data_IF_679203571245
#
_entry.id   IF_679203571245
#
_cell.length_a   1.000
_cell.length_b   1.000
_cell.length_c   1.000
_cell.angle_alpha   90.00
_cell.angle_beta   90.00
_cell.angle_gamma   90.00
#
_symmetry.space_group_name_H-M   'P 1'
#
loop_
_entity.id
_entity.type
_entity.pdbx_description
1 polymer ?
#
# COMPACT_ATOMS: atom_id res chain seq x y z
N UNK A 1 -40.27 -17.82 -13.42
CA UNK A 1 -40.96 -16.58 -12.00
C UNK A 1 -39.75 -16.18 -12.37
N UNK A 2 -39.94 -14.82 -13.36
CA UNK A 2 -39.56 -13.14 -12.89
C UNK A 2 -40.24 -12.87 -11.79
N UNK A 3 -39.80 -13.27 -10.73
CA UNK A 3 -40.26 -12.21 -9.40
C UNK A 3 -39.20 -10.98 -9.58
N UNK A 4 -40.02 -9.82 -8.85
CA UNK A 4 -39.84 -8.51 -9.58
C UNK A 4 -38.22 -8.37 -8.40
N UNK A 5 -37.12 -8.08 -8.96
CA UNK A 5 -35.91 -7.95 -8.23
C UNK A 5 -36.11 -6.30 -7.28
N UNK A 6 -36.46 -6.84 -6.29
CA UNK A 6 -36.35 -6.04 -4.91
C UNK A 6 -35.01 -5.18 -4.72
N UNK A 7 -33.99 -6.42 -4.69
CA UNK A 7 -32.74 -5.39 -4.48
C UNK A 7 -31.66 -5.50 -5.39
N UNK A 8 -31.24 -4.33 -6.01
CA UNK A 8 -30.53 -3.71 -7.18
C UNK A 8 -29.03 -4.01 -6.61
N UNK A 9 -28.44 -4.08 -5.52
CA UNK A 9 -27.53 -3.75 -5.13
C UNK A 9 -26.89 -2.40 -5.10
N UNK A 10 -25.48 -2.17 -4.97
CA UNK A 10 -24.96 -1.00 -5.44
C UNK A 10 -24.44 -0.81 -6.89
N UNK A 11 -24.75 0.34 -7.52
CA UNK A 11 -24.61 0.59 -8.49
C UNK A 11 -22.78 0.57 -9.36
N UNK A 12 -22.35 -0.31 -10.30
CA UNK A 12 -21.03 -0.35 -10.02
C UNK A 12 -20.55 -1.29 -9.04
N UNK A 13 -21.10 -2.01 -8.62
CA UNK A 13 -20.42 -3.38 -8.09
C UNK A 13 -20.23 -4.47 -9.11
N UNK A 14 -18.60 -4.61 -8.82
CA UNK A 14 -18.15 -5.74 -9.85
C UNK A 14 -18.00 -6.93 -9.90
N UNK A 15 -18.30 -7.29 -8.58
CA UNK A 15 -18.31 -8.69 -7.81
C UNK A 15 -19.43 -9.43 -8.16
N UNK A 16 -20.62 -8.72 -9.27
CA UNK A 16 -21.53 -9.83 -9.50
C UNK A 16 -21.40 -9.51 -11.38
N UNK A 17 -20.23 -8.98 -11.67
CA UNK A 17 -20.25 -8.85 -13.18
C UNK A 17 -20.33 -10.37 -14.01
N UNK A 18 -20.40 -11.51 -13.17
CA UNK A 18 -20.75 -12.61 -13.85
C UNK A 18 -22.20 -12.92 -14.44
N UNK A 19 -22.18 -13.02 -15.87
CA UNK A 19 -23.39 -13.56 -16.41
C UNK A 19 -24.58 -14.35 -15.58
N UNK A 20 -23.75 -15.31 -14.87
CA UNK A 20 -24.57 -16.46 -14.08
C UNK A 20 -25.26 -16.33 -12.87
N UNK A 21 -25.04 -14.70 -12.74
CA UNK A 21 -26.02 -13.94 -11.51
C UNK A 21 -27.12 -13.47 -11.89
N UNK A 22 -27.61 -13.71 -12.80
CA UNK A 22 -28.68 -13.47 -13.45
C UNK A 22 -29.60 -14.37 -14.53
N UNK A 23 -28.20 -15.29 -14.72
CA UNK A 23 -28.89 -16.51 -16.03
C UNK A 23 -29.31 -17.31 -14.64
N UNK A 24 -29.16 -17.92 -13.72
CA UNK A 24 -28.83 -19.04 -12.94
C UNK A 24 -29.83 -18.73 -11.58
N UNK A 25 -30.79 -19.68 -11.49
CA UNK A 25 -31.96 -19.24 -10.47
C UNK A 25 -31.28 -19.30 -9.34
N UNK A 26 -30.16 -20.17 -8.42
CA UNK A 26 -29.54 -20.65 -7.62
C UNK A 26 -28.80 -19.53 -7.85
N UNK A 27 -27.68 -18.65 -8.20
CA UNK A 27 -27.15 -17.80 -8.32
C UNK A 27 -27.83 -16.22 -7.88
N UNK A 28 -29.09 -16.21 -8.92
CA UNK A 28 -29.76 -15.32 -8.39
C UNK A 28 -30.35 -15.01 -6.94
N UNK A 29 -30.88 -16.23 -6.67
CA UNK A 29 -31.43 -16.13 -5.57
C UNK A 29 -30.48 -16.00 -4.78
N UNK A 30 -29.14 -16.20 -4.85
CA UNK A 30 -27.95 -15.97 -3.85
C UNK A 30 -27.48 -14.80 -3.74
N UNK A 31 -27.63 -13.81 -4.69
CA UNK A 31 -27.47 -12.20 -4.57
C UNK A 31 -28.68 -11.76 -3.95
N UNK A 32 -29.90 -12.09 -4.39
CA UNK A 32 -30.81 -11.56 -3.86
C UNK A 32 -30.88 -11.55 -2.61
N UNK A 33 -30.91 -12.90 -1.79
CA UNK A 33 -30.99 -13.09 -0.20
C UNK A 33 -29.21 -11.88 0.26
N UNK A 34 -28.08 -12.02 -0.56
CA UNK A 34 -26.86 -11.58 -0.13
C UNK A 34 -27.47 -9.92 0.44
N UNK A 35 -28.21 -9.10 -0.85
CA UNK A 35 -28.46 -7.50 -0.42
C UNK A 35 -29.64 -7.35 0.28
N UNK A 36 -30.56 -8.40 0.35
CA UNK A 36 -30.80 -8.17 1.36
C UNK A 36 -30.76 -8.31 2.67
N UNK A 37 -30.27 -9.16 3.10
CA UNK A 37 -28.99 -9.04 4.42
C UNK A 37 -28.41 -8.01 4.59
N UNK A 38 -27.38 -7.20 3.54
CA UNK A 38 -26.77 -6.52 3.89
C UNK A 38 -27.64 -5.19 4.03
N UNK A 39 -29.06 -4.74 3.24
CA UNK A 39 -29.78 -3.86 3.44
C UNK A 39 -30.20 -3.91 4.82
N UNK A 40 -31.09 -4.75 5.08
CA UNK A 40 -31.61 -5.35 6.51
C UNK A 40 -30.34 -4.93 7.83
N UNK A 41 -28.84 -5.47 7.76
CA UNK A 41 -28.01 -5.15 8.64
C UNK A 41 -27.61 -3.17 8.46
N UNK A 42 -28.01 -2.31 7.31
CA UNK A 42 -28.04 -0.63 7.28
C UNK A 42 -29.11 -0.67 8.27
N UNK A 43 -30.34 -0.82 8.36
CA UNK A 43 -31.45 -0.64 8.63
C UNK A 43 -31.23 -0.65 10.22
N UNK A 44 -30.80 -1.96 10.51
CA UNK A 44 -30.56 -2.40 12.24
C UNK A 44 -29.63 -1.16 12.62
N UNK A 45 -28.51 -0.94 11.86
CA UNK A 45 -27.56 0.14 12.25
C UNK A 45 -28.10 1.35 12.66
N UNK A 46 -29.05 1.91 11.47
CA UNK A 46 -30.03 3.17 11.63
C UNK A 46 -31.02 3.17 12.69
N UNK A 47 -31.34 1.95 13.26
CA UNK A 47 -32.41 1.98 14.35
C UNK A 47 -31.69 2.27 15.87
N UNK A 48 -30.35 2.10 16.01
CA UNK A 48 -29.66 2.14 16.74
C UNK A 48 -29.59 3.40 17.67
N UNK A 49 -30.12 4.62 16.80
CA UNK A 49 -29.95 5.83 17.22
C UNK A 49 -28.22 6.45 18.10
N UNK A 50 -27.65 6.20 17.68
CA UNK A 50 -26.16 5.94 17.90
C UNK A 50 -25.55 7.70 17.67
N UNK A 51 -24.48 7.94 18.12
CA UNK A 51 -23.99 9.14 18.21
C UNK A 51 -23.70 9.55 16.83
N UNK A 52 -23.13 10.65 16.13
CA UNK A 52 -22.39 10.88 15.50
C UNK A 52 -21.08 9.75 14.73
N UNK A 53 -20.22 9.78 16.02
CA UNK A 53 -18.91 8.83 15.49
C UNK A 53 -19.32 7.47 15.48
N UNK A 54 -20.54 6.94 16.93
CA UNK A 54 -20.52 5.42 16.97
C UNK A 54 -20.97 4.53 15.97
N UNK A 55 -21.92 5.68 14.98
CA UNK A 55 -22.95 5.52 13.39
C UNK A 55 -21.86 4.88 12.52
N UNK A 56 -20.98 6.22 12.45
CA UNK A 56 -19.69 5.87 11.99
C UNK A 56 -18.97 4.53 11.72
N UNK A 57 -18.78 4.27 13.09
CA UNK A 57 -18.33 3.03 13.49
C UNK A 57 -18.90 1.73 13.17
N UNK A 58 -20.20 2.01 13.38
CA UNK A 58 -21.16 1.03 13.31
C UNK A 58 -21.50 0.56 12.14
N UNK A 59 -21.48 1.64 11.16
CA UNK A 59 -21.40 1.50 9.75
C UNK A 59 -20.24 0.77 8.88
N UNK A 60 -19.05 1.08 9.00
CA UNK A 60 -17.62 1.02 8.81
C UNK A 60 -17.43 -0.72 9.28
N UNK A 61 -18.20 -1.28 10.69
CA UNK A 61 -18.09 -3.03 11.01
C UNK A 61 -19.46 -3.42 9.92
N UNK A 62 -20.23 -2.70 9.85
CA UNK A 62 -21.67 -3.42 9.11
C UNK A 62 -20.68 -4.02 7.90
N UNK A 63 -19.80 -2.94 6.80
CA UNK A 63 -19.47 -2.82 5.65
C UNK A 63 -18.41 -3.75 5.48
N UNK A 64 -17.58 -4.19 6.70
CA UNK A 64 -16.42 -5.19 6.63
C UNK A 64 -16.80 -6.57 6.64
N UNK A 65 -18.38 -6.55 7.63
CA UNK A 65 -18.87 -7.74 8.07
C UNK A 65 -19.96 -8.21 6.40
N UNK A 66 -20.15 -7.10 6.09
CA UNK A 66 -21.35 -7.92 5.37
C UNK A 66 -19.93 -7.78 3.32
N UNK A 67 -19.24 -7.56 3.80
CA UNK A 67 -18.11 -7.37 2.29
C UNK A 67 -17.29 -8.71 2.53
N UNK A 68 -17.10 -8.82 3.72
CA UNK A 68 -16.53 -10.56 3.88
C UNK A 68 -17.53 -11.68 3.70
N UNK A 69 -18.16 -11.56 3.58
CA UNK A 69 -19.46 -12.36 3.63
C UNK A 69 -19.90 -12.74 2.02
N UNK A 70 -19.58 -11.44 1.58
CA UNK A 70 -20.23 -11.40 0.21
C UNK A 70 -19.77 -12.72 -0.38
N UNK A 71 -20.89 -13.70 -1.46
CA UNK A 71 -21.33 -14.87 -1.55
C UNK A 71 -20.17 -15.12 -3.04
N UNK A 72 -19.56 -13.51 -3.29
CA UNK A 72 -18.31 -13.75 -4.24
C UNK A 72 -16.97 -13.89 -3.23
N UNK A 73 -16.29 -14.21 -2.55
CA UNK A 73 -15.51 -14.74 -1.74
C UNK A 73 -15.79 -16.31 -1.42
N UNK A 74 -16.14 -16.76 -1.51
CA UNK A 74 -16.35 -18.24 -1.65
C UNK A 74 -16.36 -19.19 -2.98
N UNK A 75 -15.84 -20.19 -2.83
CA UNK A 75 -15.48 -21.14 -4.34
C UNK A 75 -17.16 -21.73 -4.42
N UNK A 76 -17.25 -22.33 -3.53
CA UNK A 76 -18.97 -22.65 -3.77
C UNK A 76 -20.30 -21.92 -4.09
N UNK A 77 -19.89 -21.09 -4.17
CA UNK A 77 -21.01 -19.79 -3.91
C UNK A 77 -21.09 -18.44 -5.29
N UNK A 78 -19.17 -19.01 -5.47
CA UNK A 78 -18.84 -18.03 -6.69
C UNK A 78 -18.73 -18.62 -7.83
N UNK A 79 -19.69 -18.35 -8.95
CA UNK A 79 -19.98 -18.78 -10.18
C UNK A 79 -18.46 -18.67 -11.16
N UNK A 80 -17.93 -17.77 -10.93
CA UNK A 80 -16.73 -17.82 -11.83
C UNK A 80 -15.69 -18.57 -11.03
N UNK A 81 -15.29 -18.15 -10.10
CA UNK A 81 -14.49 -19.44 -9.38
C UNK A 81 -14.63 -20.64 -9.93
N UNK A 82 -16.22 -21.56 -9.59
CA UNK A 82 -16.59 -22.67 -9.74
C UNK A 82 -15.71 -22.80 -11.14
N UNK A 83 -16.30 -22.19 -12.18
CA UNK A 83 -16.11 -22.12 -14.04
C UNK A 83 -14.71 -22.68 -13.98
N UNK A 84 -13.92 -21.50 -13.51
CA UNK A 84 -12.49 -21.51 -13.65
C UNK A 84 -11.85 -23.17 -12.83
N UNK A 85 -12.50 -24.04 -11.64
CA UNK A 85 -11.88 -24.93 -11.24
C UNK A 85 -12.44 -26.14 -12.06
N UNK A 86 -13.81 -26.25 -13.11
CA UNK A 86 -14.35 -26.69 -14.16
C UNK A 86 -13.10 -26.73 -15.76
N UNK A 87 -13.03 -25.67 -15.82
CA UNK A 87 -11.87 -25.02 -17.24
C UNK A 87 -10.44 -25.88 -17.14
N UNK A 88 -10.31 -25.73 -15.53
CA UNK A 88 -8.26 -26.36 -15.69
C UNK A 88 -8.47 -27.64 -14.61
N UNK A 89 -9.77 -28.31 -14.70
CA UNK A 89 -9.68 -30.21 -13.97
C UNK A 89 -9.17 -30.02 -12.81
N UNK A 90 -9.20 -28.83 -12.08
CA UNK A 90 -8.70 -28.73 -10.71
C UNK A 90 -7.89 -28.30 -10.53
N UNK A 91 -6.70 -27.85 -11.67
CA UNK A 91 -5.76 -27.44 -11.44
C UNK A 91 -5.28 -26.29 -10.94
N UNK A 92 -6.38 -25.29 -11.07
CA UNK A 92 -6.17 -23.86 -10.13
C UNK A 92 -6.72 -23.98 -8.69
N UNK A 93 -7.62 -25.37 -7.94
CA UNK A 93 -7.27 -25.57 -6.50
C UNK A 93 -6.18 -26.14 -6.23
N UNK A 94 -5.24 -26.79 -7.02
CA UNK A 94 -3.83 -27.36 -6.67
C UNK A 94 -2.75 -26.44 -6.25
N UNK A 95 -2.56 -25.38 -7.37
CA UNK A 95 -2.40 -24.40 -7.51
C UNK A 95 -2.31 -22.70 -5.92
N UNK A 96 -3.61 -22.78 -6.14
CA UNK A 96 -3.81 -22.36 -5.10
C UNK A 96 -3.83 -22.55 -3.79
N UNK A 97 -3.48 -23.76 -3.54
CA UNK A 97 -3.70 -25.06 -2.20
C UNK A 97 -1.59 -24.76 -1.88
N UNK A 98 -1.02 -25.17 -3.43
CA UNK A 98 0.50 -24.94 -2.91
C UNK A 98 1.03 -23.16 -2.96
N UNK A 99 0.39 -22.38 -3.49
CA UNK A 99 0.66 -20.73 -2.90
C UNK A 99 0.05 -20.37 -1.46
N UNK A 100 -0.91 -21.08 -0.54
CA UNK A 100 -1.14 -20.91 0.32
C UNK A 100 0.19 -21.78 1.47
N UNK A 101 0.44 -22.86 0.81
CA UNK A 101 1.62 -23.68 1.99
C UNK A 101 2.65 -22.63 1.39
N UNK A 102 2.87 -22.43 0.11
CA UNK A 102 4.36 -21.26 0.23
C UNK A 102 4.36 -20.31 1.01
N UNK A 103 2.87 -19.80 1.12
CA UNK A 103 2.85 -18.21 2.07
C UNK A 103 2.95 -18.36 3.88
N UNK A 104 2.44 -19.81 3.94
CA UNK A 104 2.21 -19.57 5.23
C UNK A 104 3.99 -20.02 5.51
N UNK A 105 4.57 -20.80 4.88
CA UNK A 105 6.31 -20.88 5.09
C UNK A 105 7.33 -20.26 4.49
N UNK A 106 6.60 -19.05 3.69
CA UNK A 106 8.02 -18.30 3.21
C UNK A 106 7.44 -16.52 3.20
N UNK A 107 6.59 -16.72 3.54
CA UNK A 107 5.80 -15.46 4.06
C UNK A 107 4.47 -14.98 4.57
N UNK A 108 4.97 -15.75 5.98
CA UNK A 108 4.12 -15.28 7.37
C UNK A 108 2.65 -15.26 7.12
N UNK A 109 2.00 -16.26 6.40
CA UNK A 109 0.98 -16.42 5.91
C UNK A 109 0.39 -15.53 5.22
N UNK A 110 0.99 -14.89 5.10
CA UNK A 110 0.44 -12.73 4.17
C UNK A 110 0.63 -13.23 2.02
N UNK A 111 -0.27 -13.25 1.67
CA UNK A 111 -0.58 -13.79 0.20
C UNK A 111 0.58 -12.69 -0.34
N UNK A 112 1.49 -13.80 -0.82
CA UNK A 112 2.58 -13.27 -1.57
C UNK A 112 2.15 -12.46 -2.97
N UNK A 113 2.63 -11.07 -3.12
CA UNK A 113 2.13 -10.18 -4.23
C UNK A 113 2.67 -9.84 -5.49
N UNK A 114 3.64 -10.21 -5.52
CA UNK A 114 5.24 -9.96 -6.27
C UNK A 114 6.01 -11.06 -6.18
N UNK A 115 6.62 -11.22 -7.05
CA UNK A 115 8.13 -12.08 -7.43
C UNK A 115 9.12 -11.34 -7.39
N UNK A 116 9.72 -11.43 -5.87
CA UNK A 116 11.11 -10.79 -5.54
C UNK A 116 12.05 -10.72 -5.63
N UNK A 117 12.13 -12.32 -6.83
CA UNK A 117 13.79 -12.61 -7.12
C UNK A 117 13.77 -11.68 -8.28
N UNK A 118 12.85 -10.69 -9.04
CA UNK A 118 13.68 -10.20 -9.73
C UNK A 118 14.21 -8.64 -9.80
N UNK A 119 14.07 -8.39 -8.21
CA UNK A 119 14.40 -7.38 -7.34
C UNK A 119 15.37 -7.45 -7.06
N UNK A 120 16.60 -6.40 -6.92
CA UNK A 120 18.05 -5.96 -6.67
C UNK A 120 18.04 -4.73 -6.50
N UNK A 121 18.38 -4.78 -4.85
CA UNK A 121 18.69 -3.24 -4.65
C UNK A 121 20.34 -2.54 -5.08
N UNK A 122 20.27 -1.63 -5.69
CA UNK A 122 21.58 -1.65 -6.19
C UNK A 122 21.95 -1.91 -7.55
N UNK A 123 21.32 -3.25 -7.98
CA UNK A 123 21.19 -3.66 -9.19
C UNK A 123 20.35 -2.96 -10.32
N UNK A 124 18.61 -3.40 -10.07
CA UNK A 124 17.56 -2.69 -10.90
C UNK A 124 16.57 -2.23 -10.51
N UNK A 125 16.93 -1.91 -8.88
CA UNK A 125 16.25 -0.58 -7.74
C UNK A 125 17.68 0.12 -7.33
N UNK A 126 17.08 1.15 -7.26
CA UNK A 126 18.19 2.51 -6.25
C UNK A 126 19.78 2.57 -6.84
N UNK A 127 18.92 3.12 -8.70
CA UNK A 127 20.43 2.41 -9.65
C UNK A 127 21.27 3.44 -9.52
N UNK A 128 20.40 4.89 -8.34
CA UNK A 128 21.66 6.19 -8.72
C UNK A 128 22.92 6.18 -7.65
N UNK A 129 23.87 6.40 -8.10
CA UNK A 129 25.22 6.33 -7.36
C UNK A 129 25.04 7.01 -5.88
N UNK A 130 25.06 6.39 -5.01
CA UNK A 130 25.64 7.84 -3.65
C UNK A 130 26.17 7.02 -2.62
N UNK A 131 26.62 7.61 -1.23
CA UNK A 131 27.00 7.20 0.15
C UNK A 131 26.17 7.64 0.83
N UNK A 132 25.93 7.15 2.22
CA UNK A 132 26.02 7.04 3.48
C UNK A 132 26.37 8.48 3.76
N UNK A 133 26.32 9.79 4.33
CA UNK A 133 27.33 10.52 4.23
C UNK A 133 27.23 10.86 6.41
N UNK A 134 26.08 10.31 6.71
CA UNK A 134 25.25 11.11 8.22
C UNK A 134 24.52 9.51 8.52
N UNK A 135 24.48 9.05 9.54
CA UNK A 135 24.37 8.06 10.62
C UNK A 135 23.20 8.81 12.17
N UNK A 136 21.97 8.34 12.25
CA UNK A 136 21.38 8.45 13.27
C UNK A 136 20.99 7.18 13.65
N UNK A 137 20.45 6.84 15.20
CA UNK A 137 19.94 5.59 15.18
C UNK A 137 18.75 5.25 14.06
N UNK A 138 17.35 6.47 14.32
CA UNK A 138 16.60 6.34 13.27
C UNK A 138 16.62 6.25 12.07
N UNK A 139 17.89 6.72 11.23
CA UNK A 139 17.69 7.28 9.76
C UNK A 139 19.57 7.20 9.46
N UNK A 140 19.79 6.89 8.12
CA UNK A 140 21.11 6.95 7.54
C UNK A 140 20.86 8.23 6.62
N UNK A 141 21.48 9.24 6.31
CA UNK A 141 21.22 10.09 4.93
C UNK A 141 22.47 9.49 3.72
N UNK A 142 21.92 9.66 3.14
CA UNK A 142 22.20 9.18 1.84
C UNK A 142 22.91 10.68 0.93
N UNK A 143 23.94 10.84 0.45
CA UNK A 143 23.81 11.93 -0.52
C UNK A 143 24.28 11.11 -1.79
N UNK A 144 23.59 11.79 -2.97
CA UNK A 144 23.63 10.94 -4.05
C UNK A 144 25.14 11.76 -5.21
N UNK A 145 25.85 10.83 -5.83
CA UNK A 145 26.77 11.87 -6.60
C UNK A 145 25.85 12.37 -7.60
N UNK A 146 26.35 13.82 -8.11
CA UNK A 146 26.48 14.82 -9.15
C UNK A 146 26.46 14.41 -10.58
N UNK A 147 25.49 14.44 -10.89
CA UNK A 147 25.85 13.87 -12.81
C UNK A 147 26.49 15.23 -13.29
N UNK A 148 26.42 16.06 -13.32
CA UNK A 148 26.89 17.63 -13.73
C UNK A 148 28.47 18.19 -13.06
N UNK A 149 29.12 18.80 -13.43
CA UNK A 149 30.34 19.60 -12.71
C UNK A 149 29.33 20.55 -12.00
N UNK A 150 28.59 21.42 -12.74
CA UNK A 150 28.15 22.31 -11.19
C UNK A 150 26.79 22.08 -11.12
N UNK A 151 26.83 22.24 -10.08
CA UNK A 151 25.34 22.39 -9.04
C UNK A 151 25.05 23.22 -7.88
N UNK A 152 23.85 23.52 -8.48
CA UNK A 152 23.21 24.39 -7.66
C UNK A 152 23.17 24.56 -6.07
N UNK A 153 23.85 25.90 -5.21
CA UNK A 153 23.71 26.28 -4.37
C UNK A 153 23.14 25.46 -2.91
N UNK A 154 22.31 25.88 -3.48
CA UNK A 154 20.60 24.95 -2.44
C UNK A 154 20.75 23.72 -2.69
N UNK A 155 20.79 22.93 -1.66
CA UNK A 155 20.57 21.12 -1.64
C UNK A 155 19.29 20.93 -1.65
N UNK A 156 19.37 19.61 -1.80
CA UNK A 156 17.60 19.66 -1.58
C UNK A 156 17.83 18.05 -0.87
N UNK A 157 16.79 17.80 0.15
CA UNK A 157 16.64 16.85 1.23
C UNK A 157 15.21 16.39 0.81
N UNK A 158 15.46 14.49 0.16
CA UNK A 158 14.25 13.99 0.34
C UNK A 158 14.02 13.22 1.54
N UNK A 159 12.14 13.66 1.96
CA UNK A 159 12.30 12.86 3.42
C UNK A 159 10.86 11.95 2.65
N UNK A 160 11.18 10.35 2.64
CA UNK A 160 10.41 9.65 2.13
C UNK A 160 9.56 9.19 3.36
N UNK A 161 8.02 8.30 3.28
CA UNK A 161 7.61 7.99 4.23
C UNK A 161 7.99 6.79 4.94
N UNK A 162 8.16 6.85 6.64
CA UNK A 162 8.78 6.06 6.71
C UNK A 162 8.59 4.58 6.79
N UNK A 163 7.17 3.90 6.54
CA UNK A 163 6.82 2.74 5.93
C UNK A 163 7.37 2.38 4.57
N UNK A 164 7.84 3.59 3.62
CA UNK A 164 8.13 3.05 2.63
C UNK A 164 9.73 2.86 2.57
N UNK A 165 11.14 2.09 1.99
CA UNK A 165 12.33 2.72 1.55
C UNK A 165 12.40 3.74 0.88
N UNK A 166 13.89 3.65 1.07
CA UNK A 166 14.51 5.21 0.99
C UNK A 166 14.43 5.25 -1.17
N UNK A 167 14.07 4.02 -1.78
CA UNK A 167 14.32 4.14 -3.39
C UNK A 167 12.82 4.36 -3.41
N UNK A 168 11.90 4.84 -3.19
CA UNK A 168 10.30 4.92 -3.40
C UNK A 168 10.87 5.87 -4.70
N UNK A 169 11.85 6.94 -4.55
CA UNK A 169 12.08 7.95 -5.13
C UNK A 169 13.37 7.56 -6.15
N UNK A 170 13.97 6.59 -6.37
CA UNK A 170 15.08 5.79 -7.13
C UNK A 170 14.55 4.04 -7.96
N UNK A 171 13.20 3.93 -8.22
CA UNK A 171 12.74 3.03 -8.40
C UNK A 171 13.29 2.11 -9.61
N UNK A 172 13.76 2.85 -10.95
CA UNK A 172 14.36 2.51 -12.21
C UNK A 172 14.97 3.79 -12.60
N UNK A 173 16.11 3.78 -13.78
CA UNK A 173 16.53 4.59 -14.50
C UNK A 173 15.29 5.71 -15.05
N UNK A 174 14.61 5.29 -15.51
CA UNK A 174 13.69 5.42 -16.12
C UNK A 174 12.55 6.37 -15.12
N UNK A 175 12.47 5.74 -14.06
CA UNK A 175 11.54 6.04 -12.92
C UNK A 175 11.89 6.28 -11.55
N UNK A 176 12.71 7.60 -11.84
CA UNK A 176 13.73 8.17 -10.49
C UNK A 176 13.28 9.76 -10.74
N UNK A 177 12.79 9.95 -9.67
CA UNK A 177 13.01 11.39 -8.96
C UNK A 177 14.03 12.11 -8.83
N UNK A 178 15.01 11.21 -8.00
CA UNK A 178 16.27 11.48 -7.72
C UNK A 178 17.55 11.79 -8.67
N UNK A 179 17.25 11.12 -10.01
CA UNK A 179 18.43 10.93 -11.04
C UNK A 179 17.48 12.25 -11.89
N UNK A 180 16.10 12.44 -12.14
CA UNK A 180 15.47 13.24 -12.41
C UNK A 180 16.14 15.22 -11.95
N UNK A 181 16.17 14.70 -10.55
CA UNK A 181 17.10 16.13 -9.57
C UNK A 181 18.12 16.34 -9.95
N UNK A 182 18.69 15.03 -9.95
CA UNK A 182 20.84 15.23 -10.31
C UNK A 182 20.97 15.69 -11.76
N UNK A 183 20.23 15.12 -12.78
CA UNK A 183 20.22 16.02 -14.54
C UNK A 183 19.78 17.31 -14.34
N UNK A 184 18.53 18.01 -13.40
CA UNK A 184 18.32 19.17 -13.33
C UNK A 184 19.51 20.13 -12.61
N UNK A 185 20.70 19.41 -11.87
CA UNK A 185 21.67 20.28 -11.29
C UNK A 185 21.85 20.52 -9.71
N UNK A 186 20.36 19.69 -8.94
CA UNK A 186 20.57 19.46 -7.94
C UNK A 186 21.36 18.65 -7.21
N UNK A 187 21.96 18.73 -5.81
CA UNK A 187 22.78 17.90 -4.81
C UNK A 187 22.12 17.84 -4.11
N UNK A 188 21.39 16.38 -4.37
CA UNK A 188 20.47 15.34 -3.67
C UNK A 188 20.79 14.72 -2.56
N UNK A 189 19.79 14.99 -1.34
CA UNK A 189 20.01 14.00 -0.29
C UNK A 189 18.53 13.61 -0.14
N UNK A 190 18.84 12.18 0.63
CA UNK A 190 17.70 11.37 0.86
C UNK A 190 17.90 10.72 2.33
N UNK A 191 16.97 10.61 3.13
CA UNK A 191 16.39 9.91 4.06
C UNK A 191 16.48 8.50 4.27
N UNK A 192 17.09 7.36 4.47
CA UNK A 192 16.64 6.14 4.72
C UNK A 192 16.16 5.99 6.05
N UNK A 193 14.80 5.83 6.69
CA UNK A 193 14.28 5.64 7.95
C UNK A 193 15.15 3.63 8.04
N UNK A 194 15.23 3.81 9.37
CA UNK A 194 15.43 2.41 9.73
C UNK A 194 14.15 2.00 10.06
N UNK A 195 13.76 0.43 9.50
CA UNK A 195 13.04 -0.03 10.25
C UNK A 195 12.77 -0.40 11.38
N UNK A 196 11.53 -0.06 12.24
CA UNK A 196 11.10 -0.44 13.63
C UNK A 196 11.09 -1.69 14.00
N UNK A 197 11.80 -2.30 15.21
CA UNK A 197 11.33 -3.23 15.53
C UNK A 197 10.60 -3.05 16.83
N UNK A 198 10.19 -4.30 17.55
CA UNK A 198 9.56 -3.89 19.09
C UNK A 198 10.38 -2.97 20.22
N UNK A 199 11.67 -3.10 19.96
CA UNK A 199 12.11 -2.41 20.93
C UNK A 199 12.48 -1.21 20.54
N UNK A 200 11.91 -0.46 19.30
CA UNK A 200 11.52 1.04 19.15
C UNK A 200 10.03 1.15 19.24
N UNK A 201 9.53 0.41 19.71
CA UNK A 201 7.91 0.80 19.90
C UNK A 201 7.58 2.18 20.77
N UNK A 202 8.58 2.65 21.11
CA UNK A 202 8.67 3.90 22.21
C UNK A 202 9.10 5.20 21.13
N UNK A 203 9.13 4.70 19.72
CA UNK A 203 9.45 5.79 18.55
C UNK A 203 8.47 6.57 18.61
N UNK A 204 8.00 7.64 18.71
CA UNK A 204 6.93 8.34 18.25
C UNK A 204 7.54 9.53 16.99
N UNK A 205 6.70 10.61 16.82
CA UNK A 205 6.61 11.28 15.60
C UNK A 205 7.34 12.41 16.34
N UNK A 206 7.89 12.91 17.23
CA UNK A 206 8.77 13.81 18.10
C UNK A 206 10.19 13.41 17.86
N UNK A 207 10.61 12.17 17.37
CA UNK A 207 12.39 11.55 18.08
C UNK A 207 12.14 11.47 16.17
N UNK A 208 11.28 11.08 15.56
CA UNK A 208 11.47 11.17 13.69
C UNK A 208 11.42 12.44 13.34
N UNK A 209 10.95 13.66 13.96
CA UNK A 209 11.37 15.12 13.71
C UNK A 209 12.71 15.46 14.08
N UNK A 210 13.17 15.06 15.15
CA UNK A 210 14.61 15.25 15.65
C UNK A 210 15.37 15.09 15.18
N UNK A 211 14.91 13.60 14.34
CA UNK A 211 15.96 12.91 13.76
C UNK A 211 16.30 13.22 12.21
N UNK A 212 15.51 13.91 11.44
CA UNK A 212 15.17 14.60 10.42
C UNK A 212 15.93 16.29 10.51
N UNK A 213 15.65 17.03 11.28
CA UNK A 213 16.50 18.14 12.13
C UNK A 213 18.11 17.73 11.75
N UNK A 214 18.63 17.00 12.90
CA UNK A 214 19.83 15.98 12.60
C UNK A 214 20.20 16.22 10.96
N UNK A 215 19.83 15.68 10.45
CA UNK A 215 20.24 14.74 9.01
C UNK A 215 20.21 16.67 7.80
N UNK A 216 19.14 17.25 8.57
CA UNK A 216 19.41 19.20 7.95
C UNK A 216 20.64 19.82 8.15
N UNK A 217 20.99 19.45 9.56
CA UNK A 217 21.88 20.08 10.45
C UNK A 217 23.08 19.47 9.65
N UNK A 218 23.25 18.27 9.30
CA UNK A 218 24.49 17.30 8.78
C UNK A 218 24.53 17.74 7.21
N UNK A 219 23.43 17.84 6.67
CA UNK A 219 23.35 18.53 5.32
C UNK A 219 24.04 19.97 4.88
N UNK A 220 23.67 20.53 5.79
CA UNK A 220 24.07 22.48 6.02
C UNK A 220 25.56 22.48 6.48
N UNK A 221 26.00 21.58 7.23
CA UNK A 221 27.35 21.57 7.52
C UNK A 221 28.09 21.24 6.47
N UNK A 222 27.94 19.95 5.20
CA UNK A 222 28.28 18.99 4.51
C UNK A 222 28.78 20.36 3.53
N UNK A 223 27.63 20.98 2.72
CA UNK A 223 27.19 21.52 1.62
C UNK A 223 28.04 23.22 1.72
N UNK A 224 28.79 23.54 2.85
CA UNK A 224 28.11 25.31 3.94
C UNK A 224 26.98 26.00 3.10
N UNK A 225 25.62 25.74 3.32
CA UNK A 225 24.81 26.13 2.37
C UNK A 225 24.19 26.80 3.84
N UNK A 226 23.75 28.08 3.44
CA UNK A 226 22.92 28.87 5.03
C UNK A 226 20.88 27.93 4.56
N UNK A 227 20.76 27.34 3.49
CA UNK A 227 19.19 26.56 3.15
C UNK A 227 19.72 25.79 2.56
N UNK A 228 18.54 25.00 2.52
CA UNK A 228 17.90 23.87 1.75
C UNK A 228 16.25 23.55 1.22
N UNK A 229 16.17 22.97 0.09
CA UNK A 229 14.94 22.75 -0.11
C UNK A 229 14.73 21.48 0.23
N UNK A 230 13.37 21.02 1.20
CA UNK A 230 12.37 19.72 1.69
C UNK A 230 11.76 19.18 0.59
N UNK A 231 11.78 17.91 0.56
CA UNK A 231 10.34 17.52 0.03
C UNK A 231 10.41 16.08 0.24
N UNK A 232 8.98 16.43 0.78
CA UNK A 232 8.39 15.32 1.46
C UNK A 232 6.94 15.01 1.56
N UNK A 233 6.49 13.76 1.13
CA UNK A 233 5.35 12.94 0.95
C UNK A 233 4.69 12.22 2.09
N UNK A 234 3.59 12.03 1.38
CA UNK A 234 2.76 11.30 2.79
C UNK A 234 3.68 11.75 4.05
N UNK A 235 3.56 10.77 5.00
CA UNK A 235 3.97 10.70 6.10
C UNK A 235 5.18 11.60 6.51
N UNK A 236 6.31 11.27 5.17
CA UNK A 236 7.61 12.01 4.99
C UNK A 236 7.27 13.73 5.06
N UNK A 237 6.15 14.20 4.30
CA UNK A 237 5.84 15.44 4.53
C UNK A 237 5.46 16.20 5.48
N UNK A 238 4.57 15.23 6.55
CA UNK A 238 3.96 15.80 8.36
C UNK A 238 5.53 15.41 8.87
N UNK A 239 6.23 15.14 8.76
CA UNK A 239 8.00 15.05 9.54
C UNK A 239 8.64 16.07 9.11
N UNK A 240 8.63 16.69 7.78
CA UNK A 240 9.35 17.47 7.26
C UNK A 240 9.07 19.27 7.66
#
# INVERSE_FOLDING_TARGET
LKGTDKYEGRKGDRRFDDPAWEESALYHKLKQAYFAWDESMGELVDELELDAMDERRAKFVKEVLTTSMAPTNFLLSNPKALRRVVETRGASLLKGLRNFVDDQKNNNGMPAQVDKSKFEVGGNLATSEGAVVFRHELLELIQYKPLSAKVYKRPMLVVPPQINKFYIYDLTPEKSFIKFCLQEGFQVFAISWRNPTREQCHWGMDQYVEAAAAAVSAILAITRSKYLNVVGACAGGITA
#
